data_IF_758348708003
#
_entry.id   IF_758348708003
#
_cell.length_a   1.000
_cell.length_b   1.000
_cell.length_c   1.000
_cell.angle_alpha   90.00
_cell.angle_beta   90.00
_cell.angle_gamma   90.00
#
_symmetry.space_group_name_H-M   'P 1'
#
loop_
_entity.id
_entity.type
_entity.pdbx_description
1 polymer ?
#
# COMPACT_ATOMS: atom_id res chain seq x y z
N UNK A 1 -19.49 -31.55 52.14
CA UNK A 1 -19.71 -31.66 53.46
C UNK A 1 -18.28 -31.04 54.07
N UNK A 2 -18.47 -29.56 54.49
CA UNK A 2 -17.40 -29.13 55.27
C UNK A 2 -15.75 -28.84 55.00
N UNK A 3 -15.45 -27.84 54.59
CA UNK A 3 -15.01 -26.59 55.80
C UNK A 3 -13.48 -26.66 55.95
N UNK A 4 -12.47 -26.14 55.36
CA UNK A 4 -11.43 -25.02 56.46
C UNK A 4 -10.84 -25.76 57.55
N UNK A 5 -9.99 -24.54 58.28
CA UNK A 5 -8.86 -23.87 57.75
C UNK A 5 -7.42 -24.50 58.90
N UNK A 6 -6.24 -23.96 58.22
CA UNK A 6 -5.87 -23.59 59.47
C UNK A 6 -4.29 -22.81 58.89
N UNK A 7 -3.46 -21.98 59.39
CA UNK A 7 -3.74 -20.81 60.15
C UNK A 7 -2.61 -20.01 60.21
N UNK A 8 -2.68 -18.36 59.92
CA UNK A 8 -1.31 -17.50 60.07
C UNK A 8 -0.73 -17.72 61.53
N UNK A 9 0.58 -17.79 62.02
CA UNK A 9 1.28 -17.20 62.92
C UNK A 9 1.92 -16.41 62.68
N UNK A 10 2.02 -14.68 63.34
CA UNK A 10 3.08 -14.23 63.33
C UNK A 10 3.89 -13.98 64.67
N UNK A 11 4.82 -13.46 64.31
CA UNK A 11 5.22 -12.53 65.35
C UNK A 11 6.88 -12.43 65.94
N UNK A 12 7.81 -11.84 65.78
CA UNK A 12 8.78 -11.00 66.24
C UNK A 12 9.86 -11.68 66.67
N UNK A 13 11.45 -11.35 67.28
CA UNK A 13 11.91 -10.58 66.40
C UNK A 13 13.20 -10.54 67.43
N UNK A 14 14.37 -10.32 66.73
CA UNK A 14 15.84 -9.31 67.50
C UNK A 14 16.95 -9.04 66.85
N UNK A 15 17.26 -7.97 67.03
CA UNK A 15 17.67 -6.68 66.91
C UNK A 15 19.76 -6.94 66.66
N UNK A 16 20.39 -6.03 65.72
CA UNK A 16 21.44 -5.05 66.07
C UNK A 16 22.22 -4.88 64.52
N UNK A 17 21.75 -3.51 64.63
CA UNK A 17 22.41 -2.32 64.21
C UNK A 17 23.34 -1.72 62.96
N UNK A 18 23.28 -0.39 63.01
CA UNK A 18 23.04 0.06 61.36
C UNK A 18 24.65 0.38 60.68
N UNK A 19 24.58 0.56 59.45
CA UNK A 19 25.72 1.38 59.01
C UNK A 19 25.07 2.47 57.76
N UNK A 20 25.81 3.43 56.95
CA UNK A 20 25.41 4.88 57.69
C UNK A 20 24.76 4.83 56.28
N UNK A 21 23.50 6.25 56.62
CA UNK A 21 23.02 7.20 55.41
C UNK A 21 24.07 8.21 54.62
N UNK A 22 24.06 7.39 53.56
CA UNK A 22 24.35 8.28 52.22
C UNK A 22 23.27 9.46 51.80
N UNK A 23 22.64 10.47 51.84
CA UNK A 23 21.59 11.16 51.41
C UNK A 23 22.81 11.57 49.61
N UNK A 24 22.13 10.93 48.77
CA UNK A 24 22.53 11.45 47.43
C UNK A 24 22.23 11.15 46.53
N UNK A 25 21.06 12.02 46.37
CA UNK A 25 20.75 12.02 44.58
C UNK A 25 20.21 11.22 43.94
N UNK A 26 18.74 11.41 43.89
CA UNK A 26 17.77 10.28 42.59
C UNK A 26 18.37 10.52 41.67
N UNK A 27 19.08 9.67 40.69
CA UNK A 27 19.31 9.98 39.68
C UNK A 27 17.87 9.87 38.78
N UNK A 28 17.37 10.69 38.24
CA UNK A 28 16.20 11.32 37.09
C UNK A 28 17.26 10.57 36.00
N UNK A 29 16.07 9.44 35.56
CA UNK A 29 16.48 9.08 33.94
C UNK A 29 16.20 9.89 32.87
N UNK A 30 17.39 9.65 32.18
CA UNK A 30 17.24 10.70 31.24
C UNK A 30 15.90 10.81 30.70
N UNK A 31 14.99 11.35 30.18
CA UNK A 31 14.09 12.10 29.65
C UNK A 31 14.54 11.57 28.70
N UNK A 32 14.48 10.99 27.33
CA UNK A 32 14.53 10.77 26.27
C UNK A 32 14.78 12.24 25.41
N UNK A 33 16.02 12.69 24.79
CA UNK A 33 16.30 14.32 24.30
C UNK A 33 15.01 14.05 23.00
N UNK A 34 13.37 15.16 23.18
CA UNK A 34 13.30 15.61 21.99
C UNK A 34 13.40 16.18 21.18
N UNK A 35 14.64 16.28 20.76
CA UNK A 35 15.63 16.80 19.46
C UNK A 35 16.10 15.88 18.57
N UNK A 36 15.39 14.89 18.48
CA UNK A 36 15.70 13.68 17.49
C UNK A 36 15.31 14.39 15.79
N UNK A 37 16.37 14.66 15.41
CA UNK A 37 16.91 14.88 13.81
C UNK A 37 15.33 15.51 13.30
N UNK A 38 15.02 16.74 13.25
CA UNK A 38 14.12 17.06 12.35
C UNK A 38 14.08 16.85 11.00
N UNK A 39 13.47 16.04 10.17
CA UNK A 39 13.52 16.07 8.52
C UNK A 39 13.64 17.32 8.25
N UNK A 40 14.79 17.28 6.98
CA UNK A 40 14.33 17.91 6.50
C UNK A 40 13.82 18.01 4.85
N UNK A 41 12.91 18.73 4.32
CA UNK A 41 12.04 18.94 3.16
C UNK A 41 12.98 18.14 1.42
N UNK A 42 12.40 17.05 1.42
CA UNK A 42 13.23 16.86 -0.03
C UNK A 42 12.24 16.08 -0.80
N UNK A 43 12.85 15.87 -1.76
CA UNK A 43 12.65 15.04 -3.20
C UNK A 43 13.98 14.03 -2.98
N UNK A 44 13.02 12.53 -2.44
CA UNK A 44 13.90 11.20 -2.85
C UNK A 44 13.59 10.81 -3.73
N UNK A 45 14.16 9.58 -4.83
CA UNK A 45 14.17 8.90 -5.32
C UNK A 45 14.82 7.55 -5.30
N UNK A 46 13.30 6.42 -5.73
CA UNK A 46 14.42 5.06 -6.42
C UNK A 46 14.10 4.98 -7.64
N UNK A 47 14.26 3.78 -7.93
CA UNK A 47 14.86 3.25 -9.32
C UNK A 47 14.55 1.86 -9.61
N UNK A 48 14.22 1.17 -10.87
CA UNK A 48 14.58 -0.16 -11.42
C UNK A 48 14.74 -0.51 -12.69
N UNK A 49 15.59 -1.04 -12.90
CA UNK A 49 15.89 -1.42 -14.50
C UNK A 49 16.76 -0.01 -14.72
N UNK A 50 17.96 0.21 -16.24
CA UNK A 50 16.69 -0.74 -17.56
C UNK A 50 17.68 -2.58 -17.16
N UNK A 51 16.35 -3.58 -17.81
CA UNK A 51 16.67 -4.34 -17.74
C UNK A 51 15.75 -4.44 -19.41
N UNK A 52 16.47 -5.89 -20.27
CA UNK A 52 15.84 -5.82 -21.60
C UNK A 52 14.89 -7.18 -21.24
N UNK A 53 13.79 -6.58 -22.28
CA UNK A 53 12.63 -7.71 -22.19
C UNK A 53 12.27 -8.26 -23.44
N UNK A 54 12.77 -9.53 -23.85
CA UNK A 54 12.49 -9.70 -25.41
C UNK A 54 10.94 -9.91 -25.97
N UNK A 55 11.19 -9.87 -27.39
CA UNK A 55 9.76 -10.15 -27.71
C UNK A 55 9.05 -11.10 -27.08
N UNK A 56 7.54 -10.45 -26.56
CA UNK A 56 6.29 -11.93 -25.95
C UNK A 56 7.02 -12.02 -24.76
N UNK A 57 7.50 -11.39 -24.27
CA UNK A 57 8.19 -11.76 -22.60
C UNK A 57 7.51 -11.45 -21.80
N UNK A 58 7.24 -11.68 -20.47
CA UNK A 58 6.48 -11.64 -19.54
C UNK A 58 7.23 -11.69 -18.36
N UNK A 59 7.46 -10.95 -17.45
CA UNK A 59 8.24 -11.47 -15.84
C UNK A 59 7.59 -10.42 -14.99
N UNK A 60 8.41 -10.62 -14.21
CA UNK A 60 7.99 -10.25 -12.38
C UNK A 60 9.02 -9.98 -11.92
N UNK A 61 10.20 -8.49 -11.85
CA UNK A 61 11.32 -8.75 -11.03
C UNK A 61 11.08 -7.24 -9.54
N UNK A 62 11.55 -7.65 -9.01
CA UNK A 62 11.78 -6.50 -7.58
C UNK A 62 13.20 -6.17 -7.87
N UNK A 63 13.36 -5.17 -7.29
CA UNK A 63 14.47 -4.71 -6.11
C UNK A 63 13.68 -4.34 -5.05
N UNK A 64 15.26 -3.69 -4.04
CA UNK A 64 14.90 -3.30 -2.53
C UNK A 64 15.91 -2.28 -2.87
N UNK A 65 15.64 -0.75 -2.73
CA UNK A 65 16.92 0.08 -2.42
C UNK A 65 16.21 0.86 -1.01
N UNK A 66 17.63 1.91 -0.50
CA UNK A 66 17.32 2.82 -0.02
C UNK A 66 17.13 3.86 -0.32
N UNK A 67 16.16 4.37 0.29
CA UNK A 67 15.58 5.42 0.10
C UNK A 67 16.67 6.73 -0.13
N UNK A 68 17.65 7.20 0.65
CA UNK A 68 18.86 8.04 0.98
C UNK A 68 18.06 9.03 2.09
N UNK A 69 16.73 9.02 2.47
CA UNK A 69 16.63 9.89 3.54
C UNK A 69 17.32 9.81 4.65
N UNK A 70 17.84 10.79 5.26
CA UNK A 70 19.08 10.64 6.81
C UNK A 70 18.25 10.42 7.47
N UNK A 71 17.19 11.12 7.59
CA UNK A 71 15.93 11.11 8.79
C UNK A 71 14.42 10.48 8.71
N UNK A 72 13.75 10.37 9.30
CA UNK A 72 12.49 9.94 9.40
C UNK A 72 11.87 11.02 9.07
N UNK A 73 10.57 10.68 8.71
CA UNK A 73 9.93 11.64 7.76
C UNK A 73 8.61 11.32 7.35
N UNK A 74 7.48 11.78 6.50
CA UNK A 74 6.34 11.60 6.16
C UNK A 74 6.63 11.88 4.41
N UNK A 75 6.24 11.04 3.44
CA UNK A 75 6.11 10.85 1.95
C UNK A 75 4.72 11.86 1.75
N UNK A 76 4.56 13.08 1.01
CA UNK A 76 3.36 13.99 1.28
C UNK A 76 2.69 13.69 -0.39
N UNK A 77 3.58 13.21 -1.33
CA UNK A 77 3.47 13.24 -2.89
C UNK A 77 4.86 12.19 -3.47
N UNK A 78 4.13 11.61 -4.27
CA UNK A 78 4.29 10.48 -5.12
C UNK A 78 4.43 10.91 -6.73
N UNK A 79 5.88 10.73 -7.54
CA UNK A 79 5.51 10.51 -9.02
C UNK A 79 6.24 9.58 -9.43
N UNK A 80 5.65 8.28 -10.77
CA UNK A 80 6.14 7.55 -10.92
C UNK A 80 5.70 7.80 -12.96
N UNK A 81 7.26 7.51 -12.78
CA UNK A 81 7.65 6.95 -14.32
C UNK A 81 7.66 5.69 -14.77
N UNK A 82 6.90 5.08 -15.57
CA UNK A 82 6.93 3.73 -16.11
C UNK A 82 7.69 4.05 -17.57
N UNK A 83 9.19 3.28 -17.82
CA UNK A 83 9.37 2.95 -19.56
C UNK A 83 8.89 2.30 -20.13
N UNK A 84 9.16 2.25 -21.50
CA UNK A 84 8.14 1.35 -22.14
C UNK A 84 8.16 0.19 -22.06
N UNK A 85 7.01 -0.75 -21.86
CA UNK A 85 6.61 -2.30 -21.75
C UNK A 85 6.40 -2.76 -20.69
N UNK A 86 6.56 -1.87 -19.33
CA UNK A 86 5.87 -1.82 -18.26
C UNK A 86 4.46 -2.01 -18.29
N UNK A 87 3.96 -2.60 -17.51
CA UNK A 87 2.43 -2.85 -17.28
C UNK A 87 2.15 -2.47 -15.37
N UNK A 88 2.94 -2.47 -14.78
CA UNK A 88 2.88 -1.79 -13.17
C UNK A 88 3.64 -2.03 -12.81
N UNK A 89 3.96 -0.97 -11.76
CA UNK A 89 4.89 -0.92 -10.56
C UNK A 89 4.31 -0.83 -9.53
N UNK A 90 4.39 -1.64 -8.32
CA UNK A 90 4.08 -1.76 -7.51
C UNK A 90 5.55 -1.19 -6.20
N UNK A 91 4.66 -0.39 -5.35
CA UNK A 91 6.00 0.37 -4.76
C UNK A 91 5.23 0.65 -3.39
N UNK A 92 6.54 -0.36 -2.42
CA UNK A 92 6.23 -0.36 -1.07
C UNK A 92 7.51 0.39 -0.28
N UNK A 93 7.37 0.58 1.14
CA UNK A 93 7.86 0.88 1.83
C UNK A 93 8.33 -0.40 2.77
N UNK A 94 9.61 -0.77 3.20
CA UNK A 94 9.65 -2.14 3.68
C UNK A 94 9.72 -2.13 5.00
N UNK A 95 8.95 -2.62 5.93
CA UNK A 95 9.15 -2.69 7.48
C UNK A 95 10.39 -2.72 7.89
N UNK A 96 10.80 -4.37 7.49
CA UNK A 96 12.11 -4.36 8.15
C UNK A 96 13.50 -5.54 6.74
N UNK A 97 14.49 -5.26 6.48
CA UNK A 97 14.71 -5.55 5.25
C UNK A 97 16.10 -4.75 5.19
N UNK A 98 17.04 -5.32 4.80
CA UNK A 98 18.51 -4.86 4.15
C UNK A 98 17.85 -4.42 2.35
N UNK A 99 18.75 -2.82 1.57
CA UNK A 99 18.25 -2.85 0.41
C UNK A 99 19.02 -4.08 0.05
N UNK A 100 18.58 -4.48 -1.67
CA UNK A 100 18.65 -5.57 -2.36
C UNK A 100 18.77 -5.22 -4.01
N UNK A 101 19.28 -3.79 -4.05
CA UNK A 101 19.50 -3.28 -5.55
C UNK A 101 19.28 -4.45 -6.40
N UNK A 102 19.89 -5.64 -6.84
CA UNK A 102 19.66 -6.31 -7.53
C UNK A 102 18.87 -6.97 -7.95
N UNK A 103 18.22 -6.93 -9.24
CA UNK A 103 17.09 -6.93 -10.15
C UNK A 103 17.05 -8.41 -10.03
N UNK A 104 16.03 -8.99 -9.85
CA UNK A 104 15.48 -10.59 -9.55
C UNK A 104 13.96 -10.50 -9.74
N UNK A 105 14.24 -12.21 -11.17
CA UNK A 105 12.51 -12.40 -11.11
C UNK A 105 11.39 -12.54 -9.50
N UNK A 106 10.73 -12.32 -9.13
CA UNK A 106 10.06 -12.57 -8.25
C UNK A 106 8.62 -13.00 -8.24
N UNK A 107 7.82 -13.09 -7.29
CA UNK A 107 6.25 -13.52 -7.59
C UNK A 107 5.95 -12.38 -7.27
N UNK A 108 4.42 -12.47 -7.54
CA UNK A 108 3.66 -11.11 -7.63
C UNK A 108 3.18 -10.66 -5.83
N UNK A 109 2.96 -10.05 -5.43
CA UNK A 109 3.36 -9.40 -4.46
C UNK A 109 3.79 -9.41 -3.46
N UNK A 110 5.42 -9.51 -4.04
CA UNK A 110 7.38 -10.13 -3.23
C UNK A 110 6.58 -9.43 -1.76
N UNK A 111 6.57 -7.91 -1.61
CA UNK A 111 6.67 -6.79 -0.10
C UNK A 111 5.62 -6.82 0.44
N UNK A 112 4.83 -7.81 -0.09
CA UNK A 112 3.34 -7.46 0.47
C UNK A 112 3.19 -8.12 1.44
N UNK A 113 4.22 -9.17 2.40
CA UNK A 113 4.48 -9.84 3.68
C UNK A 113 5.91 -9.16 3.95
N UNK A 114 5.65 -8.14 4.95
CA UNK A 114 6.92 -7.04 5.56
C UNK A 114 6.76 -5.70 4.60
N UNK A 115 6.08 -4.93 4.36
CA UNK A 115 5.73 -3.86 3.51
C UNK A 115 4.35 -3.51 3.30
N UNK A 116 4.10 -2.19 3.22
CA UNK A 116 3.27 -1.52 3.10
C UNK A 116 3.25 -0.45 2.04
N UNK A 117 1.84 -0.76 0.77
CA UNK A 117 2.12 -0.36 -0.24
C UNK A 117 2.10 1.47 -0.30
N UNK A 118 2.91 2.06 -0.85
CA UNK A 118 2.74 3.62 -0.94
C UNK A 118 2.21 4.06 -1.97
N UNK A 119 2.56 3.14 -3.54
CA UNK A 119 1.88 3.98 -4.60
C UNK A 119 1.33 2.32 -5.63
N UNK A 120 0.73 2.45 -6.03
CA UNK A 120 0.19 1.54 -7.49
C UNK A 120 0.45 2.23 -8.57
N UNK A 121 1.32 1.84 -10.22
CA UNK A 121 1.11 3.04 -11.02
C UNK A 121 0.81 2.15 -12.00
N UNK A 122 -0.03 2.17 -13.19
CA UNK A 122 -0.67 1.25 -13.72
C UNK A 122 -0.38 2.03 -15.51
N UNK A 123 0.16 3.47 -15.00
CA UNK A 123 -0.10 4.59 -16.58
C UNK A 123 1.64 5.07 -16.49
N UNK A 124 1.82 5.18 -17.73
CA UNK A 124 3.63 5.53 -17.93
C UNK A 124 3.80 6.69 -17.03
N UNK A 125 3.26 7.75 -16.57
CA UNK A 125 3.26 8.91 -15.90
C UNK A 125 2.03 8.73 -15.02
N UNK A 126 2.52 8.96 -13.26
CA UNK A 126 1.45 8.84 -12.78
C UNK A 126 1.74 9.71 -11.51
N UNK A 127 0.79 10.96 -10.46
CA UNK A 127 1.36 11.09 -9.48
C UNK A 127 -0.42 11.04 -8.53
N UNK A 128 0.81 11.05 -7.32
CA UNK A 128 -0.47 11.37 -6.60
C UNK A 128 -0.16 12.49 -4.95
N UNK A 129 -0.46 13.69 -4.73
CA UNK A 129 -0.04 14.20 -3.73
C UNK A 129 -1.51 14.29 -2.62
N UNK A 130 -0.68 14.07 -1.64
CA UNK A 130 -1.69 14.05 -0.63
C UNK A 130 -1.95 15.11 0.35
N UNK A 131 -3.71 15.04 0.89
CA UNK A 131 -4.38 16.30 1.30
C UNK A 131 -3.27 17.00 2.74
N UNK A 132 -3.60 18.44 2.45
CA UNK A 132 -2.18 19.19 3.46
C UNK A 132 -2.50 18.88 5.01
N UNK A 133 -1.66 18.52 5.32
CA UNK A 133 -1.72 18.05 6.64
C UNK A 133 -1.38 16.71 6.69
N UNK A 134 -1.08 15.66 5.78
CA UNK A 134 -1.15 14.19 5.84
C UNK A 134 -0.02 13.68 4.69
N UNK A 135 0.30 12.89 5.74
CA UNK A 135 1.48 12.08 5.13
C UNK A 135 1.62 10.43 5.27
N UNK A 136 2.72 9.76 4.84
CA UNK A 136 2.57 8.35 5.06
C UNK A 136 3.63 8.09 5.53
N UNK A 137 4.01 7.56 6.49
CA UNK A 137 5.42 7.89 7.54
C UNK A 137 6.39 6.90 6.98
N UNK A 138 7.92 7.06 7.47
CA UNK A 138 9.31 6.34 6.89
C UNK A 138 9.84 6.77 7.65
N UNK A 139 10.81 5.11 7.60
CA UNK A 139 12.10 5.77 8.97
C UNK A 139 13.09 6.26 8.20
N UNK A 140 14.61 6.24 8.75
CA UNK A 140 15.34 7.05 8.19
C UNK A 140 16.14 5.53 7.24
N UNK A 141 16.72 6.03 5.98
CA UNK A 141 17.39 4.82 5.23
C UNK A 141 16.83 3.85 5.04
N UNK A 142 14.69 4.18 4.98
CA UNK A 142 13.91 3.38 4.53
C UNK A 142 14.03 2.53 3.35
N UNK A 143 14.30 1.32 3.40
CA UNK A 143 13.96 0.76 2.23
C UNK A 143 13.03 0.68 1.40
N UNK A 144 12.61 1.27 0.24
CA UNK A 144 11.88 0.77 -0.58
C UNK A 144 11.61 -0.47 -1.59
N UNK A 145 10.81 -1.36 -1.85
CA UNK A 145 10.37 -2.52 -2.54
C UNK A 145 9.97 -2.00 -3.86
N UNK A 146 10.62 -2.48 -5.23
CA UNK A 146 9.96 -1.94 -6.33
C UNK A 146 9.52 -2.90 -6.94
N UNK A 147 8.26 -3.43 -7.09
CA UNK A 147 8.52 -4.43 -7.93
C UNK A 147 7.33 -4.42 -9.16
N UNK A 148 8.12 -4.53 -10.44
CA UNK A 148 7.93 -4.05 -11.63
C UNK A 148 7.07 -5.42 -12.74
N UNK A 149 5.96 -5.28 -13.27
CA UNK A 149 5.53 -6.23 -14.19
C UNK A 149 5.27 -5.71 -15.01
N UNK A 150 5.76 -6.13 -16.00
CA UNK A 150 6.39 -5.91 -17.38
C UNK A 150 6.03 -6.81 -18.57
N UNK A 151 5.61 -5.96 -19.95
CA UNK A 151 5.31 -7.63 -20.64
C UNK A 151 5.77 -6.65 -22.28
N UNK A 152 6.72 -7.49 -23.12
CA UNK A 152 6.69 -6.70 -24.11
C UNK A 152 6.01 -7.20 -25.57
N UNK A 153 5.07 -6.23 -25.41
CA UNK A 153 4.09 -7.00 -26.59
C UNK A 153 3.96 -6.59 -28.30
N UNK A 154 5.28 -5.83 -28.07
CA UNK A 154 5.93 -4.76 -29.58
C UNK A 154 5.71 -5.66 -30.60
N UNK A 155 6.01 -7.32 -30.51
CA UNK A 155 6.11 -8.24 -31.14
C UNK A 155 7.48 -8.16 -32.30
N UNK A 156 8.29 -7.08 -31.99
CA UNK A 156 9.77 -7.16 -32.72
C UNK A 156 10.64 -6.51 -32.13
N UNK A 157 11.79 -6.68 -31.40
CA UNK A 157 12.65 -5.89 -30.75
C UNK A 157 12.79 -6.20 -29.58
N UNK A 158 13.96 -5.87 -28.82
CA UNK A 158 14.24 -5.92 -27.53
C UNK A 158 13.44 -4.52 -26.98
N UNK A 159 12.98 -4.57 -25.77
CA UNK A 159 12.59 -3.27 -25.16
C UNK A 159 13.80 -3.16 -24.05
N UNK A 160 13.99 -2.03 -23.56
CA UNK A 160 14.39 -1.55 -21.86
C UNK A 160 13.66 -1.47 -21.30
N UNK A 161 13.43 -1.90 -19.91
CA UNK A 161 12.30 -1.92 -19.12
C UNK A 161 12.80 -1.25 -18.06
N UNK A 162 12.51 0.11 -17.46
CA UNK A 162 12.67 0.74 -16.44
C UNK A 162 11.35 1.37 -15.44
N UNK A 163 12.05 2.11 -14.71
CA UNK A 163 11.23 2.77 -13.84
C UNK A 163 11.70 3.49 -12.25
N UNK A 164 11.00 4.97 -12.49
CA UNK A 164 11.61 6.28 -11.44
C UNK A 164 10.56 6.12 -10.48
N UNK A 165 10.59 6.61 -9.39
CA UNK A 165 9.96 7.10 -8.32
C UNK A 165 10.31 7.81 -7.69
N UNK A 166 9.95 8.99 -7.56
CA UNK A 166 10.05 10.59 -6.72
C UNK A 166 9.15 10.40 -5.39
N UNK A 167 9.74 10.69 -4.56
CA UNK A 167 8.95 10.79 -2.96
C UNK A 167 8.66 12.34 -2.82
N UNK A 168 8.40 13.14 -2.19
CA UNK A 168 8.43 14.53 -1.80
C UNK A 168 8.25 14.37 -0.13
N UNK A 169 8.99 14.24 0.47
CA UNK A 169 9.28 13.84 2.40
C UNK A 169 9.56 14.99 3.05
N UNK A 170 8.59 15.35 3.83
CA UNK A 170 8.56 16.64 4.87
C UNK A 170 8.71 15.67 6.78
N UNK A 171 9.13 16.50 7.36
CA UNK A 171 9.21 16.32 8.78
C UNK A 171 7.92 16.38 9.00
N UNK A 172 7.70 15.32 10.52
CA UNK A 172 6.53 15.34 11.13
C UNK A 172 5.69 16.06 11.80
N UNK A 173 6.73 17.58 11.88
CA UNK A 173 5.70 18.54 12.10
C UNK A 173 4.88 19.08 11.49
N UNK A 174 4.62 18.39 9.77
CA UNK A 174 4.15 19.12 9.28
C UNK A 174 2.83 18.33 8.95
N UNK A 175 2.69 17.62 9.57
CA UNK A 175 1.99 15.81 9.14
C UNK A 175 1.41 15.48 10.60
N UNK A 176 -0.27 15.72 10.30
CA UNK A 176 -1.10 15.76 11.70
C UNK A 176 -1.73 14.36 11.18
N UNK A 177 -1.86 13.83 10.10
CA UNK A 177 -3.08 12.71 9.83
C UNK A 177 -2.40 11.57 8.45
N UNK A 178 -2.09 9.85 9.58
CA UNK A 178 -1.52 9.71 9.15
C UNK A 178 -2.69 8.78 7.56
N UNK A 179 -2.06 8.75 5.97
CA UNK A 179 -2.32 8.45 4.94
C UNK A 179 -2.64 6.84 5.18
N UNK A 180 -3.94 6.16 5.02
CA UNK A 180 -4.15 4.58 4.77
C UNK A 180 -3.83 4.22 3.40
N UNK A 181 -4.02 3.14 3.10
CA UNK A 181 -4.18 2.36 1.83
C UNK A 181 -4.60 0.98 1.77
N UNK A 182 -5.54 1.08 0.61
CA UNK A 182 -6.91 -0.13 1.25
C UNK A 182 -6.24 -0.55 -0.82
N UNK A 183 -6.17 -2.05 -0.69
CA UNK A 183 -6.22 -2.77 -1.81
C UNK A 183 -6.80 -4.01 -1.54
N UNK A 184 -7.58 -3.94 -2.27
CA UNK A 184 -8.71 -5.03 -2.21
C UNK A 184 -9.67 -5.36 -3.61
N UNK A 185 -10.06 -6.64 -3.22
CA UNK A 185 -10.92 -7.17 -5.24
C UNK A 185 -11.53 -8.47 -4.84
N UNK A 186 -11.55 -9.04 -5.64
CA UNK A 186 -12.69 -10.39 -5.75
C UNK A 186 -11.53 -11.49 -6.30
N UNK A 187 -11.04 -12.29 -5.53
CA UNK A 187 -10.07 -13.58 -5.87
C UNK A 187 -11.02 -14.74 -6.29
N UNK A 188 -12.37 -14.78 -6.25
CA UNK A 188 -13.30 -16.11 -6.54
C UNK A 188 -13.58 -15.70 -8.05
N UNK A 189 -13.20 -14.69 -8.60
CA UNK A 189 -12.90 -14.74 -10.34
C UNK A 189 -13.46 -15.72 -11.26
N UNK A 190 -14.08 -16.20 -11.87
CA UNK A 190 -14.63 -16.49 -13.30
C UNK A 190 -15.30 -16.91 -14.54
N UNK A 191 -14.48 -16.33 -15.39
CA UNK A 191 -15.43 -15.68 -16.23
C UNK A 191 -15.38 -16.87 -17.24
N UNK A 192 -16.64 -17.85 -17.93
CA UNK A 192 -16.89 -18.83 -18.60
C UNK A 192 -16.28 -18.39 -19.99
N UNK A 193 -16.40 -19.54 -20.96
CA UNK A 193 -16.05 -19.00 -22.33
C UNK A 193 -16.86 -18.98 -23.45
N UNK A 194 -16.65 -18.02 -24.01
CA UNK A 194 -17.40 -17.43 -24.82
C UNK A 194 -18.20 -16.15 -24.37
N UNK A 195 -18.44 -15.97 -23.25
CA UNK A 195 -19.90 -15.13 -22.02
C UNK A 195 -18.88 -13.64 -22.03
N UNK A 196 -20.21 -12.82 -21.49
CA UNK A 196 -19.68 -11.51 -20.81
C UNK A 196 -20.33 -12.01 -19.47
N UNK A 197 -19.64 -11.93 -18.48
CA UNK A 197 -19.58 -11.86 -17.09
C UNK A 197 -19.27 -10.39 -16.56
N UNK A 198 -20.73 -10.42 -15.16
CA UNK A 198 -20.18 -9.09 -14.24
C UNK A 198 -20.08 -9.31 -12.92
N UNK A 199 -19.36 -9.46 -12.39
CA UNK A 199 -18.76 -9.87 -10.60
C UNK A 199 -18.59 -8.23 -10.05
N UNK A 200 -19.03 -8.24 -8.94
CA UNK A 200 -19.54 -7.47 -7.99
C UNK A 200 -18.72 -7.72 -6.75
N UNK A 201 -18.19 -6.40 -6.10
CA UNK A 201 -17.36 -7.01 -4.20
C UNK A 201 -17.67 -5.59 -3.70
N UNK A 202 -18.22 -5.77 -2.38
CA UNK A 202 -18.17 -4.69 -1.36
C UNK A 202 -17.00 -4.57 -0.63
N UNK A 203 -16.66 -3.57 -0.11
CA UNK A 203 -15.25 -3.40 0.86
C UNK A 203 -15.99 -2.18 1.94
N UNK A 204 -16.29 -2.25 3.23
CA UNK A 204 -16.84 -1.66 3.96
C UNK A 204 -15.38 -0.98 4.47
N UNK A 205 -15.71 0.49 4.77
CA UNK A 205 -14.58 1.55 5.39
C UNK A 205 -15.03 1.78 6.53
N UNK A 206 -13.88 2.05 7.78
CA UNK A 206 -14.32 3.05 9.05
C UNK A 206 -15.35 3.71 8.18
N UNK A 207 -16.42 4.07 9.96
CA UNK A 207 -17.06 5.49 9.62
C UNK A 207 -16.53 6.67 10.21
N UNK A 208 -16.79 7.28 9.20
CA UNK A 208 -16.02 9.07 9.33
C UNK A 208 -14.95 8.99 8.11
N UNK A 209 -14.41 7.83 7.42
CA UNK A 209 -12.83 7.59 6.76
C UNK A 209 -13.26 8.23 5.51
N UNK A 210 -12.26 9.11 5.40
CA UNK A 210 -11.88 10.17 4.19
C UNK A 210 -11.22 9.93 3.30
N UNK A 211 -12.07 9.43 1.46
CA UNK A 211 -11.27 9.13 0.42
C UNK A 211 -10.89 10.31 -0.27
N UNK A 212 -9.74 10.03 -0.40
CA UNK A 212 -9.53 11.28 -1.05
C UNK A 212 -8.45 10.74 -2.77
N UNK A 213 -7.81 9.44 -2.87
CA UNK A 213 -8.08 8.95 -4.33
C UNK A 213 -8.30 7.12 -4.36
N UNK A 214 -8.59 7.07 -5.51
CA UNK A 214 -9.10 5.37 -5.74
C UNK A 214 -8.41 5.32 -7.23
N UNK A 215 -8.59 4.31 -7.80
CA UNK A 215 -9.21 3.41 -8.92
C UNK A 215 -9.11 2.04 -9.03
N UNK A 216 -9.81 1.24 -10.15
CA UNK A 216 -10.21 -0.17 -10.22
C UNK A 216 -8.63 -0.48 -11.15
N UNK A 217 -8.80 -1.84 -11.48
CA UNK A 217 -7.67 -2.84 -12.11
C UNK A 217 -9.00 -3.79 -12.59
N UNK A 218 -8.51 -3.98 -13.42
CA UNK A 218 -8.48 -5.26 -14.32
C UNK A 218 -7.26 -5.96 -15.51
N UNK A 219 -7.67 -7.08 -16.06
CA UNK A 219 -6.84 -7.82 -17.04
C UNK A 219 -7.28 -7.33 -18.64
N UNK A 220 -6.84 -7.98 -19.60
CA UNK A 220 -7.45 -7.76 -21.35
C UNK A 220 -8.54 -7.67 -21.48
N UNK A 221 -9.27 -8.94 -20.70
CA UNK A 221 -10.53 -8.80 -21.01
C UNK A 221 -12.26 -7.96 -20.87
N UNK A 222 -11.35 -7.45 -19.52
CA UNK A 222 -12.04 -6.11 -19.12
C UNK A 222 -12.38 -4.98 -20.12
N UNK A 223 -14.23 -5.00 -19.43
CA UNK A 223 -14.65 -3.92 -20.74
C UNK A 223 -15.39 -2.65 -19.76
N UNK A 224 -15.35 -2.86 -18.53
CA UNK A 224 -15.48 -1.84 -17.37
C UNK A 224 -15.24 -1.97 -15.85
N UNK A 225 -14.64 -1.18 -15.50
CA UNK A 225 -14.36 -1.66 -14.09
C UNK A 225 -15.26 -0.03 -13.17
N UNK A 226 -15.82 -0.18 -12.53
CA UNK A 226 -16.67 0.88 -12.01
C UNK A 226 -16.95 1.07 -10.11
N UNK A 227 -16.55 1.88 -9.48
CA UNK A 227 -16.25 2.11 -8.10
C UNK A 227 -17.66 2.66 -7.54
N UNK A 228 -18.43 2.03 -7.27
CA UNK A 228 -19.84 3.32 -6.60
C UNK A 228 -19.56 3.38 -4.81
N UNK A 229 -20.15 4.26 -4.30
CA UNK A 229 -20.03 4.58 -3.09
C UNK A 229 -21.51 4.12 -2.37
N UNK A 230 -21.76 3.12 -2.11
CA UNK A 230 -22.49 2.68 -0.71
C UNK A 230 -22.56 1.89 0.32
N UNK A 231 -23.76 0.97 0.69
CA UNK A 231 -24.01 0.61 2.13
C UNK A 231 -23.99 -1.25 1.56
N UNK A 232 -23.54 -1.58 0.84
CA UNK A 232 -23.15 -3.12 0.22
C UNK A 232 -23.33 -3.65 -1.27
N UNK A 233 -23.13 -4.39 -1.35
CA UNK A 233 -22.74 -4.89 -2.98
C UNK A 233 -24.14 -4.77 -3.59
N UNK A 234 -25.30 -4.90 -3.01
CA UNK A 234 -26.44 -4.60 -3.90
C UNK A 234 -27.08 -3.34 -3.87
N UNK A 235 -26.21 -2.44 -3.12
CA UNK A 235 -27.23 -0.95 -2.93
C UNK A 235 -26.82 -0.45 -4.13
N UNK A 236 -27.32 0.99 -4.27
CA UNK A 236 -27.24 1.52 -5.85
C UNK A 236 -26.38 3.15 -5.15
N UNK A 237 -25.38 3.32 -5.53
CA UNK A 237 -24.60 4.65 -5.18
C UNK A 237 -23.89 5.89 -6.47
N UNK A 238 -23.89 7.00 -5.96
CA UNK A 238 -22.82 7.52 -6.87
C UNK A 238 -21.69 7.05 -6.97
N UNK A 239 -21.59 7.06 -8.32
CA UNK A 239 -20.05 6.60 -9.17
C UNK A 239 -19.30 7.53 -8.89
N UNK A 240 -18.02 6.96 -8.37
CA UNK A 240 -17.10 7.54 -7.93
C UNK A 240 -15.51 7.22 -8.67
N UNK A 241 -15.79 6.34 -9.48
CA UNK A 241 -14.84 5.70 -10.28
C UNK A 241 -15.33 5.02 -11.87
N UNK A 242 -15.30 5.15 -13.38
CA UNK A 242 -15.12 4.12 -14.21
C UNK A 242 -14.36 4.07 -15.32
N UNK A 243 -13.99 3.17 -15.52
CA UNK A 243 -12.70 2.85 -16.53
C UNK A 243 -13.38 1.89 -17.15
N UNK A 244 -13.60 2.12 -18.81
CA UNK A 244 -13.80 1.02 -20.01
C UNK A 244 -11.97 0.79 -20.56
N UNK A 245 -11.27 1.07 -19.89
CA UNK A 245 -9.10 0.79 -20.31
C UNK A 245 -8.42 0.35 -19.38
N UNK A 246 -8.81 -1.19 -19.53
CA UNK A 246 -7.52 -2.14 -18.46
C UNK A 246 -6.27 -1.63 -18.36
N UNK A 247 -6.15 -1.04 -19.09
CA UNK A 247 -4.30 -1.01 -20.13
C UNK A 247 -3.72 0.62 -19.60
N UNK A 248 -4.53 1.19 -19.19
CA UNK A 248 -4.52 2.75 -17.89
C UNK A 248 -5.58 3.49 -17.23
N UNK A 249 -6.33 3.03 -16.79
CA UNK A 249 -7.09 3.13 -16.07
C UNK A 249 -7.11 4.69 -15.00
N UNK A 250 -7.96 5.49 -14.86
CA UNK A 250 -7.87 6.84 -14.31
C UNK A 250 -7.47 6.67 -12.67
N UNK A 251 -6.81 7.29 -12.09
CA UNK A 251 -6.07 7.57 -10.75
C UNK A 251 -7.54 8.89 -10.49
N UNK A 252 -8.62 8.68 -9.78
CA UNK A 252 -9.80 9.89 -9.46
C UNK A 252 -8.85 10.68 -7.95
N UNK A 253 -9.02 11.48 -7.94
CA UNK A 253 -8.56 12.38 -6.96
C UNK A 253 -9.67 13.33 -6.32
N UNK A 254 -9.94 13.41 -5.02
CA UNK A 254 -10.89 14.13 -4.72
C UNK A 254 -10.44 14.98 -3.68
N UNK A 255 -10.91 16.08 -3.85
CA UNK A 255 -10.63 17.84 -3.01
C UNK A 255 -11.93 18.30 -3.39
N UNK A 256 -11.97 18.41 -1.83
CA UNK A 256 -12.05 18.00 -0.89
C UNK A 256 -12.56 16.39 -0.69
N UNK A 257 -11.35 15.93 0.55
CA UNK A 257 -11.94 14.12 0.76
C UNK A 257 -13.24 13.76 0.89
N UNK A 258 -13.45 12.62 0.29
CA UNK A 258 -14.92 11.71 0.27
C UNK A 258 -15.22 11.71 1.84
N UNK A 259 -16.13 11.84 2.57
CA UNK A 259 -16.42 11.35 4.13
C UNK A 259 -17.25 10.01 3.54
N UNK A 260 -16.78 9.22 4.10
CA UNK A 260 -18.21 7.46 4.61
C UNK A 260 -18.46 7.75 5.89
N UNK A 261 -19.78 7.56 5.64
CA UNK A 261 -21.14 7.56 6.76
C UNK A 261 -20.82 5.71 7.57
N UNK A 262 -21.22 5.69 8.54
CA UNK A 262 -21.65 4.27 9.21
C UNK A 262 -21.96 3.41 8.25
N UNK A 263 -21.52 2.40 8.19
CA UNK A 263 -21.88 1.25 6.91
C UNK A 263 -21.61 1.46 5.35
N UNK A 264 -20.77 2.92 5.31
CA UNK A 264 -20.77 2.82 3.84
C UNK A 264 -19.21 2.37 3.54
N UNK A 265 -19.61 2.08 1.82
CA UNK A 265 -18.22 1.59 1.79
C UNK A 265 -17.84 1.36 -0.18
N UNK A 266 -17.39 0.79 -0.43
CA UNK A 266 -16.87 0.99 -2.08
C UNK A 266 -17.24 -0.56 -2.28
N UNK A 267 -18.52 -0.34 -3.39
CA UNK A 267 -18.69 -1.59 -4.32
C UNK A 267 -18.04 -1.07 -5.56
N UNK A 268 -17.31 -2.43 -6.23
CA UNK A 268 -16.67 -2.67 -7.38
C UNK A 268 -17.37 -3.69 -8.12
N UNK A 269 -17.30 -3.31 -9.64
CA UNK A 269 -18.49 -3.86 -10.50
C UNK A 269 -17.35 -3.46 -11.61
N UNK A 270 -17.19 -5.12 -11.77
CA UNK A 270 -15.84 -5.45 -13.33
C UNK A 270 -17.07 -6.10 -14.07
N UNK A 271 -17.05 -6.01 -15.50
CA UNK A 271 -17.42 -6.94 -16.46
C UNK A 271 -16.28 -7.26 -17.58
N UNK A 272 -16.71 -8.11 -18.02
CA UNK A 272 -15.50 -8.52 -18.77
C UNK A 272 -16.50 -9.44 -20.27
N UNK A 273 -15.53 -9.42 -20.83
CA UNK A 273 -15.74 -10.05 -22.31
C UNK A 273 -14.90 -11.83 -22.81
N UNK A 274 -14.97 -13.09 -22.37
CA UNK A 274 -14.50 -13.54 -22.71
C UNK A 274 -14.06 -14.26 -24.05
N UNK A 275 -13.96 -14.02 -25.13
CA UNK A 275 -13.95 -14.37 -26.49
C UNK A 275 -13.02 -15.56 -26.67
N UNK A 276 -12.56 -16.45 -25.97
CA UNK A 276 -11.65 -17.83 -25.58
C UNK A 276 -12.76 -18.21 -25.87
N UNK A 277 -11.97 -19.79 -25.61
CA UNK A 277 -13.09 -21.59 -25.26
C UNK A 277 -12.93 -22.19 -23.89
N UNK A 278 -11.88 -21.36 -23.34
CA UNK A 278 -11.67 -21.64 -21.83
C UNK A 278 -12.01 -21.50 -20.82
N UNK A 279 -12.14 -21.02 -19.83
CA UNK A 279 -12.36 -20.08 -18.68
C UNK A 279 -10.97 -20.06 -18.10
N UNK A 280 -11.57 -18.46 -17.75
CA UNK A 280 -10.90 -18.13 -17.11
C UNK A 280 -11.03 -16.97 -15.48
N UNK A 281 -9.53 -17.06 -14.84
CA UNK A 281 -10.00 -17.41 -13.81
C UNK A 281 -9.17 -16.09 -12.97
N UNK A 282 -9.55 -15.94 -11.64
CA UNK A 282 -8.50 -15.27 -10.97
C UNK A 282 -7.03 -15.04 -11.27
N UNK A 283 -5.74 -14.40 -11.13
CA UNK A 283 -4.81 -15.02 -11.16
C UNK A 283 -3.93 -13.56 -11.89
N UNK A 284 -2.49 -13.36 -11.63
CA UNK A 284 -1.69 -12.08 -11.54
C UNK A 284 -0.78 -12.50 -12.90
N UNK A 285 -0.78 -13.35 -14.11
CA UNK A 285 -0.62 -13.54 -15.35
C UNK A 285 -1.17 -12.33 -16.27
N UNK A 286 -0.84 -12.34 -17.52
CA UNK A 286 -1.00 -11.70 -18.47
C UNK A 286 -3.09 -12.77 -18.90
N UNK A 287 -2.81 -13.63 -18.89
CA UNK A 287 -4.04 -14.79 -19.23
C UNK A 287 -5.14 -15.02 -18.28
N UNK A 288 -4.86 -14.87 -17.03
CA UNK A 288 -5.69 -14.57 -16.23
C UNK A 288 -6.19 -13.19 -15.95
N UNK A 289 -6.93 -13.16 -15.14
CA UNK A 289 -8.17 -11.67 -14.83
C UNK A 289 -8.26 -11.24 -13.25
N UNK A 290 -8.40 -10.24 -13.42
CA UNK A 290 -8.37 -9.01 -11.76
C UNK A 290 -9.63 -8.49 -11.56
N UNK A 291 -10.03 -8.24 -10.43
CA UNK A 291 -11.19 -7.45 -10.26
C UNK A 291 -10.66 -6.82 -8.62
N UNK A 292 -10.25 -5.32 -9.10
CA UNK A 292 -9.12 -4.82 -7.71
C UNK A 292 -9.18 -3.63 -7.96
N UNK A 293 -9.86 -2.89 -6.88
CA UNK A 293 -9.09 -1.58 -6.23
C UNK A 293 -8.37 -1.44 -5.76
N UNK A 294 -7.69 -0.08 -5.47
CA UNK A 294 -7.24 0.81 -4.08
C UNK A 294 -7.61 2.02 -4.05
N UNK A 295 -7.31 2.46 -2.50
CA UNK A 295 -7.83 3.69 -2.16
C UNK A 295 -7.05 4.08 -1.23
N UNK A 296 -7.05 5.48 -1.23
CA UNK A 296 -6.02 6.32 -0.51
C UNK A 296 -6.85 6.72 0.43
N UNK A 297 -6.71 6.95 1.96
CA UNK A 297 -8.09 7.28 2.59
C UNK A 297 -7.07 7.83 4.19
N UNK A 298 -7.87 8.97 4.70
CA UNK A 298 -7.31 9.21 6.32
C UNK A 298 -8.23 8.57 6.68
N UNK A 299 -7.67 7.97 8.14
CA UNK A 299 -8.76 7.36 9.36
C UNK A 299 -10.03 8.64 9.76
N UNK A 300 -11.06 8.12 10.44
CA UNK A 300 -11.71 8.78 11.52
C UNK A 300 -10.43 9.21 12.81
N UNK A 301 -11.30 10.66 12.73
CA UNK A 301 -10.32 11.50 13.98
C UNK A 301 -11.03 11.03 15.41
#
# INVERSE_FOLDING_TARGET
MRVLPVTLVALLACSSSPAPETEGDASVAPEPDADGMIGEPGTHMARIGPFTAAPGFEDTVCVSVDLGNETAGYIRGIRVHLGQGSHHLIVHRVDDGAPDPEPRSCGAFAHASGGTPLFIAQQLESSLAYPEGAGMAIEAHQTIGLEMHYINYFGEGDVDVEAMVEFDVVPASEVLEEVQFLFTGDLGLTIPPRETSTVSSFHSLPAGARVFALTSHTHQLGQLAAIERTTGESGEGPVLHESYNWSEPPLDVFDPPLVFGEGEGLKLTCEYLNPTDTTVHFGTGFDDEMCFLWAYYLDPR
#
